data_IF_882883003732
#
_entry.id   IF_882883003732
#
_cell.length_a   1.000
_cell.length_b   1.000
_cell.length_c   1.000
_cell.angle_alpha   90.00
_cell.angle_beta   90.00
_cell.angle_gamma   90.00
#
_symmetry.space_group_name_H-M   'P 1'
#
loop_
_entity.id
_entity.type
_entity.pdbx_description
1 polymer ?
#
# COMPACT_ATOMS: atom_id res chain seq x y z
N UNK A 1 -10.58 -31.48 -3.28
CA UNK A 1 -10.27 -31.34 -4.45
C UNK A 1 -9.07 -31.01 -4.83
N UNK A 2 -7.85 -31.80 -4.24
CA UNK A 2 -6.30 -31.93 -4.42
C UNK A 2 -5.88 -31.33 -5.49
N UNK A 3 -5.33 -30.20 -5.15
CA UNK A 3 -4.15 -29.67 -6.75
C UNK A 3 -3.18 -31.12 -7.21
N UNK A 4 -3.10 -30.80 -8.42
CA UNK A 4 -2.03 -31.17 -9.20
C UNK A 4 -1.40 -31.22 -8.33
N UNK A 5 -0.05 -32.51 -8.21
CA UNK A 5 1.22 -32.76 -7.52
C UNK A 5 2.27 -31.58 -8.18
N UNK A 6 2.60 -31.25 -9.85
CA UNK A 6 3.10 -30.72 -10.46
C UNK A 6 3.05 -29.02 -10.32
N UNK A 7 1.60 -28.68 -9.68
CA UNK A 7 1.26 -27.38 -9.61
C UNK A 7 2.28 -27.11 -7.67
N UNK A 8 2.04 -27.94 -6.76
CA UNK A 8 2.70 -27.46 -5.94
C UNK A 8 4.08 -27.67 -5.96
N UNK A 9 4.94 -28.51 -6.63
CA UNK A 9 6.43 -27.90 -7.16
C UNK A 9 6.62 -27.09 -7.53
N UNK A 10 6.03 -26.09 -8.40
CA UNK A 10 5.99 -25.09 -8.97
C UNK A 10 6.12 -23.80 -8.34
N UNK A 11 5.07 -23.90 -7.31
CA UNK A 11 4.75 -23.22 -6.50
C UNK A 11 5.71 -23.12 -5.49
N UNK A 12 6.46 -24.09 -4.71
CA UNK A 12 7.60 -24.42 -3.68
C UNK A 12 9.00 -23.86 -4.87
N UNK A 13 9.00 -23.69 -6.12
CA UNK A 13 9.91 -23.13 -6.47
C UNK A 13 10.19 -21.62 -6.78
N UNK A 14 9.15 -21.16 -6.58
CA UNK A 14 9.46 -19.70 -6.66
C UNK A 14 9.39 -18.72 -5.29
N UNK A 15 9.08 -20.20 -4.06
CA UNK A 15 9.98 -19.19 -2.45
C UNK A 15 11.55 -19.07 -2.47
N UNK A 16 11.44 -17.77 -1.79
CA UNK A 16 13.14 -17.91 -1.76
C UNK A 16 13.00 -18.52 -0.24
N UNK A 17 14.28 -19.52 -0.72
CA UNK A 17 14.65 -20.12 0.27
C UNK A 17 14.57 -21.86 0.04
N UNK A 18 13.88 -21.99 -0.76
CA UNK A 18 13.66 -23.50 -1.15
C UNK A 18 15.03 -24.42 -2.19
N UNK A 19 15.90 -23.67 -2.09
CA UNK A 19 17.07 -24.33 -2.98
C UNK A 19 17.45 -25.34 -1.47
N UNK A 20 16.71 -26.78 -2.23
CA UNK A 20 17.70 -27.89 -2.19
C UNK A 20 19.47 -27.74 -2.77
N UNK A 21 20.42 -27.76 -1.74
CA UNK A 21 21.65 -27.63 -3.08
C UNK A 21 21.94 -28.63 -3.76
N UNK A 22 21.42 -28.13 -5.53
CA UNK A 22 21.70 -29.33 -6.77
C UNK A 22 22.02 -28.31 -6.92
N UNK A 23 23.34 -28.07 -7.82
CA UNK A 23 24.50 -27.09 -8.53
C UNK A 23 23.65 -26.66 -9.46
N UNK A 24 24.56 -25.41 -8.99
CA UNK A 24 23.76 -23.67 -10.65
C UNK A 24 23.70 -23.82 -11.60
N UNK A 25 22.48 -24.70 -12.21
CA UNK A 25 22.35 -24.67 -13.83
C UNK A 25 22.33 -23.51 -14.46
N UNK A 26 22.31 -23.34 -15.71
CA UNK A 26 22.27 -22.20 -16.61
C UNK A 26 20.99 -21.30 -15.99
N UNK A 27 19.84 -22.40 -15.84
CA UNK A 27 18.39 -21.38 -15.87
C UNK A 27 18.71 -20.78 -14.67
N UNK A 28 19.20 -21.64 -13.17
CA UNK A 28 19.39 -20.57 -12.13
C UNK A 28 20.18 -18.82 -12.23
N UNK A 29 21.06 -19.31 -12.40
CA UNK A 29 21.99 -17.84 -13.04
C UNK A 29 21.33 -17.22 -14.02
N UNK A 30 20.62 -17.55 -14.63
CA UNK A 30 19.74 -16.67 -15.82
C UNK A 30 18.34 -15.66 -15.10
N UNK A 31 18.23 -16.77 -14.08
CA UNK A 31 16.74 -16.57 -13.18
C UNK A 31 17.77 -15.26 -11.93
N UNK A 32 18.73 -15.69 -11.04
CA UNK A 32 19.70 -14.58 -10.91
C UNK A 32 19.87 -13.56 -11.38
N UNK A 33 20.94 -13.47 -12.25
CA UNK A 33 21.25 -12.39 -13.62
C UNK A 33 20.10 -11.48 -14.15
N UNK A 34 18.57 -11.95 -14.55
CA UNK A 34 17.67 -11.03 -14.41
C UNK A 34 17.09 -10.63 -13.60
N UNK A 35 16.80 -10.93 -12.54
CA UNK A 35 16.74 -10.35 -11.08
C UNK A 35 17.13 -9.37 -10.71
N UNK A 36 18.86 -9.33 -10.45
CA UNK A 36 19.71 -8.54 -10.49
C UNK A 36 19.45 -7.65 -11.04
N UNK A 37 19.57 -8.08 -12.61
CA UNK A 37 19.45 -6.78 -13.34
C UNK A 37 18.57 -6.08 -13.60
N UNK A 38 17.34 -6.57 -13.08
CA UNK A 38 16.31 -5.61 -13.12
C UNK A 38 16.52 -4.81 -11.34
N UNK A 39 16.59 -5.19 -10.73
CA UNK A 39 16.74 -4.64 -9.57
C UNK A 39 17.84 -3.12 -9.38
N UNK A 40 18.65 -3.81 -9.92
CA UNK A 40 20.39 -2.77 -10.78
C UNK A 40 19.60 -1.57 -11.48
N UNK A 41 18.76 -2.29 -12.23
CA UNK A 41 18.20 -0.90 -13.42
C UNK A 41 17.04 -0.14 -12.98
N UNK A 42 16.66 -0.26 -11.86
CA UNK A 42 15.35 0.18 -11.40
C UNK A 42 15.68 1.44 -10.30
N UNK A 43 16.87 0.91 -9.63
CA UNK A 43 17.28 2.44 -8.31
C UNK A 43 18.18 3.30 -9.26
N UNK A 44 18.81 3.82 -10.33
CA UNK A 44 19.02 4.97 -10.80
C UNK A 44 18.03 5.69 -11.46
N UNK A 45 16.52 5.03 -11.31
CA UNK A 45 15.02 5.60 -12.43
C UNK A 45 14.47 5.83 -11.09
N UNK A 46 14.16 5.14 -9.85
CA UNK A 46 13.62 5.77 -8.57
C UNK A 46 14.50 7.21 -8.37
N UNK A 47 15.70 7.15 -8.30
CA UNK A 47 16.37 8.36 -7.69
C UNK A 47 16.06 9.83 -8.27
N UNK A 48 15.60 9.28 -10.20
CA UNK A 48 15.93 10.37 -10.68
C UNK A 48 14.36 11.17 -11.12
N UNK A 49 13.87 10.13 -11.43
CA UNK A 49 12.43 10.13 -11.99
C UNK A 49 11.19 10.37 -10.99
N UNK A 50 11.31 10.87 -10.03
CA UNK A 50 10.04 10.77 -8.75
C UNK A 50 10.06 11.99 -8.74
N UNK A 51 8.52 11.99 -9.60
CA UNK A 51 7.26 13.30 -9.70
C UNK A 51 7.27 13.16 -8.35
N UNK A 52 7.35 14.92 -8.28
CA UNK A 52 7.05 15.56 -7.08
C UNK A 52 5.33 16.53 -7.60
N UNK A 53 4.39 16.30 -7.34
CA UNK A 53 3.33 16.65 -7.72
C UNK A 53 3.15 18.26 -6.50
N UNK A 54 3.31 19.64 -7.09
CA UNK A 54 3.37 20.44 -5.87
C UNK A 54 1.87 20.18 -4.96
N UNK A 55 1.73 20.92 -4.45
CA UNK A 55 0.60 21.12 -3.39
C UNK A 55 0.22 22.65 -3.30
N UNK A 56 0.24 23.22 -4.18
CA UNK A 56 -0.14 24.75 -4.38
C UNK A 56 -1.75 24.35 -4.71
N UNK A 57 -2.90 25.20 -3.41
CA UNK A 57 -4.31 25.00 -3.67
C UNK A 57 -4.76 24.02 -3.08
N UNK A 58 -3.76 22.99 -2.08
CA UNK A 58 -4.30 21.97 -1.58
C UNK A 58 -3.85 22.03 0.21
N UNK A 59 -4.95 21.43 0.46
CA UNK A 59 -4.15 21.14 2.02
C UNK A 59 -3.80 19.74 2.12
N UNK A 60 -2.14 19.65 2.48
CA UNK A 60 -1.34 18.67 2.07
C UNK A 60 -1.06 18.16 3.65
N UNK A 61 -0.27 16.92 4.36
CA UNK A 61 0.22 16.86 5.55
C UNK A 61 -0.36 15.77 5.76
N UNK A 62 0.36 15.38 7.39
CA UNK A 62 0.23 14.15 7.77
C UNK A 62 -0.39 14.07 8.75
N UNK A 63 -1.48 14.05 9.15
CA UNK A 63 -2.63 13.28 9.99
C UNK A 63 -2.77 12.63 10.82
N UNK A 64 -3.75 12.17 12.11
CA UNK A 64 -3.52 11.44 12.78
C UNK A 64 -5.45 11.19 12.87
N UNK A 65 -5.12 9.74 12.90
CA UNK A 65 -6.37 9.23 13.39
C UNK A 65 -6.67 8.51 14.57
N UNK A 66 -7.81 8.64 15.41
CA UNK A 66 -8.12 7.75 16.42
C UNK A 66 -8.73 6.60 15.87
N UNK A 67 -8.08 5.28 16.32
CA UNK A 67 -8.60 4.36 16.34
C UNK A 67 -8.82 3.42 17.14
N UNK A 68 -9.59 3.62 18.13
CA UNK A 68 -10.05 2.67 19.36
C UNK A 68 -8.96 3.49 20.48
N UNK A 69 -8.50 4.63 20.82
CA UNK A 69 -7.67 4.90 21.40
C UNK A 69 -5.86 4.79 20.73
N UNK A 70 -5.97 4.10 19.61
CA UNK A 70 -4.83 3.74 18.85
C UNK A 70 -4.22 5.24 17.81
N UNK A 71 -3.76 6.03 18.37
CA UNK A 71 -3.61 6.86 17.00
C UNK A 71 -2.75 7.01 15.92
N UNK A 72 -3.46 6.25 15.04
CA UNK A 72 -2.95 5.76 13.40
C UNK A 72 -2.42 6.87 12.77
N UNK A 73 -1.17 6.78 12.59
CA UNK A 73 -0.67 8.21 11.56
C UNK A 73 -1.17 8.16 9.81
N UNK A 74 -1.69 9.04 9.24
CA UNK A 74 -2.16 8.87 7.82
C UNK A 74 -1.32 10.49 7.45
N UNK A 75 -1.47 10.36 5.85
CA UNK A 75 -1.27 11.73 4.94
C UNK A 75 -2.09 11.40 4.12
N UNK A 76 -2.46 12.73 3.92
CA UNK A 76 -3.94 13.40 3.86
C UNK A 76 -3.43 14.79 2.72
N UNK A 77 -4.24 14.62 1.66
CA UNK A 77 -4.48 15.99 0.52
C UNK A 77 -5.72 16.07 0.19
N UNK A 78 -6.19 17.52 -0.33
CA UNK A 78 -7.01 17.82 -0.18
C UNK A 78 -7.19 19.09 -1.06
N UNK A 79 -8.15 19.55 -2.35
CA UNK A 79 -8.00 20.51 -2.67
C UNK A 79 -8.68 21.69 -1.26
N UNK A 80 -7.88 22.94 -1.25
CA UNK A 80 -7.80 23.80 -0.31
C UNK A 80 -9.49 24.46 -0.31
N UNK A 81 -10.07 24.86 0.89
CA UNK A 81 -11.28 25.54 1.20
C UNK A 81 -12.44 24.46 1.02
N UNK A 82 -12.24 23.71 -0.02
CA UNK A 82 -13.14 22.53 -0.28
C UNK A 82 -13.81 21.56 0.33
N UNK A 83 -14.95 21.13 0.12
CA UNK A 83 -15.55 20.79 1.66
C UNK A 83 -16.85 19.19 0.77
N UNK A 84 -17.24 18.34 1.09
CA UNK A 84 -18.29 17.78 0.61
C UNK A 84 -17.80 16.67 -0.67
N UNK A 85 -16.15 16.56 -0.71
CA UNK A 85 -15.54 16.09 -1.18
C UNK A 85 -15.56 14.03 -1.63
N UNK A 86 -15.23 13.37 -2.51
CA UNK A 86 -15.26 12.07 -2.74
C UNK A 86 -14.37 11.77 -1.78
N UNK A 87 -14.15 11.01 -1.60
CA UNK A 87 -12.68 10.31 -0.55
C UNK A 87 -11.85 9.08 -1.25
N UNK A 88 -10.64 9.31 -1.69
CA UNK A 88 -10.28 8.06 -2.38
C UNK A 88 -9.22 7.90 -0.94
N UNK A 89 -8.88 6.08 -0.59
CA UNK A 89 -8.54 5.69 0.12
C UNK A 89 -7.05 5.02 -0.43
N UNK A 90 -5.63 5.49 -0.28
CA UNK A 90 -4.86 5.23 -1.22
C UNK A 90 -4.06 4.00 -0.03
N UNK A 91 -3.73 3.22 -0.21
CA UNK A 91 -3.01 2.07 0.56
C UNK A 91 -1.69 1.51 -0.23
N UNK A 92 -0.63 1.98 0.36
CA UNK A 92 0.94 1.27 0.46
C UNK A 92 1.19 0.35 -0.29
N UNK A 93 1.85 -0.21 -0.23
CA UNK A 93 2.26 -1.47 -1.04
C UNK A 93 3.57 -2.21 0.85
N UNK A 94 4.31 -2.93 0.75
CA UNK A 94 4.84 -3.15 1.93
C UNK A 94 5.96 -2.08 2.48
N UNK A 95 6.01 -1.12 2.20
CA UNK A 95 7.47 -0.03 1.83
C UNK A 95 6.70 0.94 3.34
N UNK A 96 5.36 0.82 3.40
CA UNK A 96 5.09 2.11 4.38
C UNK A 96 4.30 3.27 3.51
N UNK A 97 3.83 4.30 4.68
CA UNK A 97 3.38 5.46 3.53
C UNK A 97 4.90 6.55 3.64
N UNK A 98 5.52 6.34 2.40
CA UNK A 98 6.52 6.93 1.89
C UNK A 98 5.96 8.03 1.13
N UNK A 99 7.36 8.88 0.51
CA UNK A 99 6.97 10.33 -0.08
C UNK A 99 6.33 9.97 -1.57
N UNK A 100 5.97 9.16 -2.30
CA UNK A 100 5.52 8.24 -3.42
C UNK A 100 4.05 8.31 -3.19
N UNK A 101 3.73 7.43 -2.10
CA UNK A 101 2.29 7.32 -1.60
C UNK A 101 1.55 8.69 -1.09
N UNK A 102 2.16 9.67 -0.55
CA UNK A 102 2.01 11.02 -0.63
C UNK A 102 1.94 11.66 -1.77
N UNK A 103 2.75 11.84 -2.72
CA UNK A 103 2.61 12.49 -3.91
C UNK A 103 1.07 11.60 -4.99
N UNK A 104 0.81 10.40 -4.47
CA UNK A 104 -0.48 9.94 -5.04
C UNK A 104 -1.33 10.95 -4.49
N UNK A 105 -1.32 10.99 -3.33
CA UNK A 105 -2.68 12.03 -2.39
C UNK A 105 -2.74 13.14 -2.94
N UNK A 106 -1.77 14.05 -3.19
CA UNK A 106 -1.52 15.04 -4.05
C UNK A 106 -2.37 15.24 -5.33
N UNK A 107 -1.87 14.09 -6.11
CA UNK A 107 -2.71 13.72 -7.49
C UNK A 107 -4.00 13.67 -7.65
N UNK A 108 -4.47 12.60 -6.74
CA UNK A 108 -5.69 12.81 -6.79
C UNK A 108 -6.84 13.96 -6.28
N UNK A 109 -5.56 14.44 -5.10
CA UNK A 109 -6.24 16.20 -4.84
C UNK A 109 -6.92 17.18 -6.08
N UNK A 110 -5.98 17.25 -7.09
CA UNK A 110 -5.58 18.06 -7.79
C UNK A 110 -7.13 17.33 -8.33
N UNK A 111 -7.25 16.66 -8.68
CA UNK A 111 -8.55 15.99 -9.12
C UNK A 111 -9.63 16.27 -8.74
N UNK A 112 -9.63 16.71 -7.19
CA UNK A 112 -11.02 17.12 -6.45
C UNK A 112 -11.77 16.21 -5.51
N UNK A 113 -10.82 15.61 -5.57
CA UNK A 113 -10.64 14.42 -4.08
C UNK A 113 -10.01 14.64 -2.95
N UNK A 114 -10.94 14.44 -1.84
CA UNK A 114 -9.98 14.09 -0.45
C UNK A 114 -9.27 12.59 -0.13
N UNK A 115 -7.99 12.49 -0.62
CA UNK A 115 -7.52 11.41 -1.02
C UNK A 115 -6.61 11.35 0.30
N UNK A 116 -6.52 10.03 0.87
CA UNK A 116 -6.08 9.79 2.36
C UNK A 116 -4.88 7.99 2.09
N UNK A 117 -4.17 8.45 2.91
CA UNK A 117 -3.13 7.35 3.32
C UNK A 117 -3.00 7.12 4.69
N UNK A 118 -3.37 5.95 5.68
CA UNK A 118 -3.20 5.97 6.44
C UNK A 118 -1.76 4.74 6.61
N UNK A 119 -1.41 5.03 7.52
CA UNK A 119 -0.40 3.78 7.48
C UNK A 119 -0.49 2.56 8.61
N UNK A 120 -0.61 1.55 7.57
CA UNK A 120 -1.67 0.29 8.32
C UNK A 120 -0.76 -0.65 8.79
N UNK A 121 0.66 -0.21 9.14
CA UNK A 121 1.94 -1.19 9.61
C UNK A 121 1.85 -0.70 10.54
N UNK A 122 2.02 0.75 11.46
CA UNK A 122 2.31 1.52 12.61
C UNK A 122 2.29 0.58 13.86
N UNK A 123 1.32 -0.41 13.56
CA UNK A 123 1.48 -1.29 15.34
C UNK A 123 2.16 -2.11 15.07
N UNK A 124 2.33 -2.50 14.36
CA UNK A 124 3.63 -3.83 14.03
C UNK A 124 5.09 -3.01 13.99
N UNK A 125 5.08 -2.09 13.76
CA UNK A 125 6.83 -1.34 13.28
C UNK A 125 6.51 0.18 11.90
N UNK A 126 7.89 0.14 11.85
CA UNK A 126 8.28 1.38 10.61
C UNK A 126 8.71 0.74 9.21
N UNK A 127 7.75 0.30 8.41
CA UNK A 127 9.03 -0.48 6.81
C UNK A 127 9.59 0.72 6.83
N UNK A 128 9.81 1.77 6.67
CA UNK A 128 11.03 2.18 5.63
C UNK A 128 12.02 2.37 7.25
N UNK A 129 12.65 1.92 8.31
CA UNK A 129 13.79 1.49 8.98
C UNK A 129 14.11 -0.19 8.55
N UNK A 130 13.55 -0.85 7.90
CA UNK A 130 13.90 -2.27 7.93
C UNK A 130 13.85 -2.21 6.14
N UNK A 131 15.71 -2.30 6.50
CA UNK A 131 16.33 -2.66 4.88
C UNK A 131 16.33 -4.30 4.11
N UNK A 132 16.39 -5.06 5.01
CA UNK A 132 16.18 -6.62 5.24
C UNK A 132 14.49 -6.87 4.49
N UNK A 133 14.67 -7.75 3.89
CA UNK A 133 12.97 -8.04 3.04
C UNK A 133 12.63 -9.07 3.88
N UNK A 134 13.49 -9.91 4.32
CA UNK A 134 12.52 -11.46 5.15
C UNK A 134 12.17 -10.67 6.54
N UNK A 135 12.86 -9.58 7.33
CA UNK A 135 13.06 -9.30 8.38
C UNK A 135 11.42 -8.67 7.98
N UNK A 136 11.61 -7.57 7.12
CA UNK A 136 9.82 -6.95 6.77
C UNK A 136 9.28 -7.51 6.84
N UNK A 137 8.82 -8.57 5.79
CA UNK A 137 7.89 -10.09 5.78
C UNK A 137 7.35 -10.66 6.94
N UNK A 138 8.63 -10.85 7.86
CA UNK A 138 8.31 -11.75 8.98
C UNK A 138 7.69 -10.85 9.97
N UNK A 139 8.39 -10.07 10.45
CA UNK A 139 8.19 -9.16 11.59
C UNK A 139 7.32 -7.54 11.60
N UNK A 140 7.01 -7.42 10.05
CA UNK A 140 6.07 -6.11 10.16
C UNK A 140 5.14 -6.88 9.30
N UNK A 141 4.92 -7.47 7.96
CA UNK A 141 3.87 -7.54 7.05
C UNK A 141 2.94 -8.72 7.24
N UNK A 142 3.45 -9.93 7.83
CA UNK A 142 2.80 -10.73 8.45
C UNK A 142 2.79 -10.96 9.39
N UNK A 143 2.63 -9.80 10.43
CA UNK A 143 2.07 -9.64 11.58
C UNK A 143 0.59 -8.97 11.61
N UNK A 144 0.06 -7.82 10.65
CA UNK A 144 -0.73 -7.38 10.37
C UNK A 144 -2.09 -8.36 9.87
N UNK A 145 -3.11 -8.34 10.81
CA UNK A 145 -4.85 -8.87 10.68
C UNK A 145 -5.41 -8.46 9.64
N UNK A 146 -5.92 -9.03 8.86
CA UNK A 146 -7.38 -8.34 7.78
C UNK A 146 -7.95 -7.44 8.60
N UNK A 147 -8.28 -7.81 10.12
CA UNK A 147 -9.27 -7.55 10.59
C UNK A 147 -8.79 -5.89 11.02
N UNK A 148 -7.85 -5.60 11.22
CA UNK A 148 -6.97 -4.40 12.17
C UNK A 148 -7.21 -3.40 10.59
N UNK A 149 -6.90 -3.99 9.62
CA UNK A 149 -6.85 -3.21 8.30
C UNK A 149 -8.29 -2.56 8.22
N UNK A 150 -9.37 -3.48 7.87
CA UNK A 150 -10.40 -3.37 7.50
C UNK A 150 -11.36 -2.11 9.39
N UNK A 151 -11.00 -2.22 9.96
CA UNK A 151 -11.20 -1.59 10.87
C UNK A 151 -10.65 0.11 10.59
N UNK A 152 -8.96 0.05 10.65
CA UNK A 152 -8.62 1.37 10.85
C UNK A 152 -9.08 1.99 9.40
N UNK A 153 -9.21 1.33 8.57
CA UNK A 153 -9.97 2.08 6.86
C UNK A 153 -11.43 2.60 7.33
N UNK A 154 -11.98 1.85 7.93
CA UNK A 154 -13.73 1.68 8.84
C UNK A 154 -13.20 3.57 8.91
N UNK A 155 -12.42 3.36 10.31
CA UNK A 155 -11.53 4.80 10.84
C UNK A 155 -11.57 5.93 10.44
N UNK A 156 -10.80 5.54 9.08
CA UNK A 156 -10.09 6.41 8.26
C UNK A 156 -11.22 6.87 7.22
N UNK A 157 -12.47 6.48 7.20
CA UNK A 157 -14.03 6.94 6.14
C UNK A 157 -14.34 7.74 6.91
N UNK A 158 -14.64 7.31 8.22
CA UNK A 158 -15.04 8.43 9.43
C UNK A 158 -14.74 9.45 9.27
N UNK A 159 -13.05 9.54 9.50
CA UNK A 159 -12.45 10.70 10.18
C UNK A 159 -12.33 11.39 8.64
N UNK A 160 -12.50 11.20 7.20
CA UNK A 160 -12.68 12.18 6.55
C UNK A 160 -13.73 12.55 5.99
N UNK A 161 -14.90 11.74 6.67
CA UNK A 161 -16.03 12.44 6.52
C UNK A 161 -16.68 13.70 7.22
N UNK A 162 -16.10 13.53 8.40
CA UNK A 162 -15.73 15.00 10.15
C UNK A 162 -14.49 15.60 9.28
N UNK A 163 -13.67 15.72 8.15
CA UNK A 163 -12.90 16.59 8.06
C UNK A 163 -12.91 16.94 6.46
N UNK A 164 -14.22 16.89 5.73
CA UNK A 164 -14.79 17.81 4.38
C UNK A 164 -14.55 16.43 3.14
N UNK A 165 -14.56 15.11 4.29
CA UNK A 165 -14.66 14.25 2.59
C UNK A 165 -16.56 13.76 2.81
N UNK A 166 -17.16 12.85 2.04
CA UNK A 166 -18.08 12.62 2.24
C UNK A 166 -18.36 10.91 2.26
N UNK A 167 -18.42 10.57 3.02
CA UNK A 167 -18.44 9.23 3.89
C UNK A 167 -19.23 8.09 2.65
N UNK A 168 -19.79 8.69 1.86
CA UNK A 168 -20.80 8.03 0.74
C UNK A 168 -20.54 7.93 -0.49
N UNK A 169 -19.23 8.56 -0.84
CA UNK A 169 -18.47 8.55 -1.97
C UNK A 169 -17.50 8.06 -1.80
N UNK A 170 -16.87 6.98 -1.63
CA UNK A 170 -15.32 6.49 -1.10
C UNK A 170 -15.10 5.61 -2.57
N UNK A 171 -13.89 6.11 -2.91
CA UNK A 171 -13.13 4.73 -3.74
C UNK A 171 -11.85 4.65 -3.10
N UNK A 172 -11.48 3.46 -3.16
CA UNK A 172 -9.87 3.05 -2.92
C UNK A 172 -9.14 2.49 -3.99
N UNK A 173 -7.57 2.68 -3.55
CA UNK A 173 -6.40 2.09 -4.74
C UNK A 173 -5.60 2.01 -3.83
N UNK A 174 -5.00 0.97 -4.18
CA UNK A 174 -3.87 0.15 -3.70
C UNK A 174 -2.77 -0.47 -4.60
N UNK A 175 -1.71 -0.69 -4.04
CA UNK A 175 0.01 -1.25 -5.08
C UNK A 175 0.30 -2.38 -4.02
N UNK A 176 0.62 -3.48 -4.62
CA UNK A 176 1.10 -5.25 -4.48
C UNK A 176 0.33 -5.42 -3.08
N UNK A 177 0.66 -5.15 -1.89
CA UNK A 177 -0.13 -6.05 -0.97
C UNK A 177 -1.56 -5.19 -0.50
N UNK A 178 -1.49 -3.86 -0.69
CA UNK A 178 -2.09 -2.90 -0.65
C UNK A 178 -3.48 -2.82 -1.88
N UNK A 179 -2.77 -3.62 -2.98
CA UNK A 179 -3.98 -4.11 -3.93
C UNK A 179 -5.13 -5.25 -3.11
N UNK A 180 -4.20 -6.16 -2.68
CA UNK A 180 -4.86 -6.94 -2.00
C UNK A 180 -6.19 -6.82 -1.07
N UNK A 181 -5.73 -5.40 0.07
CA UNK A 181 -6.62 -5.02 1.11
C UNK A 181 -7.99 -4.09 0.04
N UNK A 182 -7.62 -3.86 -1.27
CA UNK A 182 -8.62 -2.67 -2.36
C UNK A 182 -9.85 -3.89 -2.43
N UNK A 183 -9.37 -4.93 -2.42
CA UNK A 183 -10.87 -6.47 -2.51
C UNK A 183 -11.49 -6.52 -1.54
N UNK A 184 -10.53 -6.60 -0.23
CA UNK A 184 -11.34 -6.94 1.05
C UNK A 184 -11.59 -5.62 1.76
N UNK A 185 -11.73 -4.66 1.32
CA UNK A 185 -12.37 -3.56 2.01
C UNK A 185 -13.39 -3.11 0.87
N UNK A 186 -13.32 -3.78 -0.60
CA UNK A 186 -14.43 -3.52 -1.19
C UNK A 186 -15.64 -4.26 -0.95
N UNK A 187 -15.20 -5.88 -0.42
CA UNK A 187 -16.07 -6.54 0.02
C UNK A 187 -16.48 -6.46 1.44
N UNK A 188 -15.71 -5.93 2.45
CA UNK A 188 -16.25 -5.05 3.52
C UNK A 188 -17.34 -4.06 3.79
N UNK A 189 -17.07 -3.07 3.10
CA UNK A 189 -17.55 -1.63 3.14
C UNK A 189 -18.39 -1.44 2.11
N UNK A 190 -19.69 -1.68 1.72
CA UNK A 190 -20.94 -1.46 0.66
C UNK A 190 -20.68 0.09 0.30
N UNK A 191 -20.11 1.00 0.87
CA UNK A 191 -19.87 2.31 0.44
C UNK A 191 -18.90 2.58 -0.37
N UNK A 192 -18.10 1.29 -0.89
CA UNK A 192 -17.13 1.73 -1.50
C UNK A 192 -17.55 1.81 -3.39
N UNK A 193 -17.43 3.15 -3.51
CA UNK A 193 -17.97 2.49 -5.33
C UNK A 193 -17.22 2.35 -6.49
N UNK A 194 -15.88 2.48 -5.71
CA UNK A 194 -14.77 2.32 -6.70
C UNK A 194 -13.68 1.63 -6.34
N UNK A 195 -12.99 0.54 -6.64
CA UNK A 195 -11.43 0.18 -6.47
C UNK A 195 -10.89 -0.31 -7.50
N UNK A 196 -9.00 0.45 -7.38
CA UNK A 196 -8.35 0.00 -8.48
C UNK A 196 -7.02 -0.74 -7.30
N UNK A 197 -6.90 -2.05 -7.70
CA UNK A 197 -5.77 -2.97 -7.33
C UNK A 197 -4.46 -3.28 -8.23
N UNK A 198 -3.09 -2.66 -7.67
CA UNK A 198 -2.37 -2.31 -9.31
C UNK A 198 -1.31 -3.77 -8.69
#
# INVERSE_FOLDING_TARGET
MSLRPDLESDFHALLPGSATERGNTRRSALQIALGVGYAASVLPALAQTAIQTPDDGLESGPVTIDVDGFALPAYRSAPAGRRNLPVILVIQEIFGVHHYIADVTRRLARQGYLAIAPDLFKRQGDPTQVTDMSRLMADIVSKVPDAQVLGDLDATVKWAGEHGGNPRRVGITGFCWGGRQVWLYAAHNPDVQAGVAW
#
